data_IF_084905091335
#
_entry.id   IF_084905091335
#
_cell.length_a   1.000
_cell.length_b   1.000
_cell.length_c   1.000
_cell.angle_alpha   90.00
_cell.angle_beta   90.00
_cell.angle_gamma   90.00
#
_symmetry.space_group_name_H-M   'P 1'
#
loop_
_entity.id
_entity.type
_entity.pdbx_description
1 polymer ?
#
# COMPACT_ATOMS: atom_id res chain seq x y z
N UNK A 1 -2.89 19.55 3.53
CA UNK A 1 -1.98 21.12 3.79
C UNK A 1 -3.04 21.11 5.11
N UNK A 2 -2.79 21.73 5.84
CA UNK A 2 -4.15 22.00 7.38
C UNK A 2 -3.64 23.54 7.85
N UNK A 3 -4.76 23.86 8.05
CA UNK A 3 -4.94 25.48 8.28
C UNK A 3 -5.06 25.56 9.52
N UNK A 4 -4.90 24.61 10.20
CA UNK A 4 -4.31 24.64 12.16
C UNK A 4 -3.00 24.41 12.18
N UNK A 5 -2.41 24.88 13.06
CA UNK A 5 -0.97 24.77 13.72
C UNK A 5 -1.09 22.99 14.26
N UNK A 6 -0.11 22.23 13.78
CA UNK A 6 -0.50 20.27 14.05
C UNK A 6 0.33 20.71 16.07
N UNK A 7 0.51 21.70 16.81
CA UNK A 7 1.17 21.72 18.10
C UNK A 7 -0.22 22.37 19.20
N UNK A 8 -1.11 22.36 18.22
CA UNK A 8 -2.35 23.58 18.94
C UNK A 8 -3.07 21.58 19.07
N UNK A 9 -2.92 20.53 18.58
CA UNK A 9 -3.32 19.48 18.51
C UNK A 9 -3.76 18.88 20.27
N UNK A 10 -4.23 18.68 20.64
CA UNK A 10 -4.44 17.46 22.11
C UNK A 10 -3.56 15.99 21.43
N UNK A 11 -3.06 15.36 22.04
CA UNK A 11 -2.38 13.77 22.34
C UNK A 11 -3.68 13.33 21.69
N UNK A 12 -4.73 12.77 21.88
CA UNK A 12 -6.21 12.95 21.82
C UNK A 12 -6.37 12.66 20.18
N UNK A 13 -6.84 13.88 19.91
CA UNK A 13 -6.81 14.28 18.25
C UNK A 13 -5.27 14.20 17.45
N UNK A 14 -4.79 14.17 17.52
CA UNK A 14 -3.30 13.30 17.28
C UNK A 14 -3.70 12.22 16.72
N UNK A 15 -4.13 11.24 18.01
CA UNK A 15 -4.45 9.78 17.75
C UNK A 15 -5.83 9.52 16.89
N UNK A 16 -6.42 10.68 16.89
CA UNK A 16 -7.39 10.45 15.98
C UNK A 16 -7.53 10.70 14.77
N UNK A 17 -6.12 12.10 14.60
CA UNK A 17 -6.01 12.51 13.14
C UNK A 17 -5.18 10.63 12.55
N UNK A 18 -4.29 10.41 12.97
CA UNK A 18 -3.34 9.12 13.20
C UNK A 18 -4.42 8.12 12.59
N UNK A 19 -5.67 7.43 13.20
CA UNK A 19 -6.14 6.48 13.00
C UNK A 19 -7.06 7.29 11.47
N UNK A 20 -7.43 8.14 10.80
CA UNK A 20 -8.28 8.84 9.43
C UNK A 20 -7.08 8.55 8.59
N UNK A 21 -5.73 8.33 8.81
CA UNK A 21 -4.94 8.79 7.89
C UNK A 21 -4.52 7.23 7.42
N UNK A 22 -4.51 6.67 8.82
CA UNK A 22 -3.94 4.70 8.34
C UNK A 22 -5.74 4.31 8.05
N UNK A 23 -6.90 4.67 7.86
CA UNK A 23 -7.73 4.31 7.29
C UNK A 23 -8.01 4.57 5.82
N UNK A 24 -7.40 6.08 5.22
CA UNK A 24 -7.58 6.56 4.55
C UNK A 24 -6.44 6.21 3.45
N UNK A 25 -5.54 5.57 3.98
CA UNK A 25 -4.26 4.94 2.90
C UNK A 25 -4.30 4.00 2.59
N UNK A 26 -3.75 4.26 0.83
CA UNK A 26 -3.80 3.59 -0.56
C UNK A 26 -3.70 1.56 -0.13
N UNK A 27 -3.10 1.01 1.01
CA UNK A 27 -2.70 0.07 1.45
C UNK A 27 -3.76 -0.37 2.00
N UNK A 28 -4.40 0.58 2.80
CA UNK A 28 -5.55 0.00 3.88
C UNK A 28 -6.41 -0.16 2.68
N UNK A 29 -6.90 0.94 1.86
CA UNK A 29 -8.02 0.87 0.88
C UNK A 29 -7.75 -0.41 0.19
N UNK A 30 -6.63 -0.69 -0.34
CA UNK A 30 -6.87 -2.22 -1.34
C UNK A 30 -6.76 -3.42 -0.50
N UNK A 31 -6.52 -3.46 0.82
CA UNK A 31 -7.00 -4.28 1.33
C UNK A 31 -8.17 -4.88 1.76
N UNK A 32 -9.24 -3.56 1.96
CA UNK A 32 -10.44 -3.72 2.06
C UNK A 32 -11.12 -4.24 1.05
N UNK A 33 -10.47 -3.75 -0.40
CA UNK A 33 -11.17 -4.47 -1.84
C UNK A 33 -11.20 -5.51 -2.11
N UNK A 34 -9.97 -6.09 -1.49
CA UNK A 34 -9.21 -7.76 -1.58
C UNK A 34 -10.58 -8.37 -0.52
N UNK A 35 -10.83 -7.80 0.76
CA UNK A 35 -11.81 -8.60 1.62
C UNK A 35 -13.09 -8.62 0.72
N UNK A 36 -13.68 -7.48 0.62
CA UNK A 36 -14.83 -7.53 -0.41
C UNK A 36 -15.09 -8.32 -1.53
N UNK A 37 -14.06 -8.86 -2.16
CA UNK A 37 -13.22 -9.17 -3.32
C UNK A 37 -13.91 -11.05 -2.95
N UNK A 38 -13.09 -11.31 -1.74
CA UNK A 38 -12.87 -12.78 -1.17
C UNK A 38 -14.76 -12.90 -0.86
N UNK A 39 -14.94 -12.04 0.08
CA UNK A 39 -16.46 -12.09 0.79
C UNK A 39 -17.22 -12.46 -0.84
N UNK A 40 -17.42 -11.22 -2.18
CA UNK A 40 -18.49 -11.56 -2.90
C UNK A 40 -17.97 -13.11 -3.74
N UNK A 41 -16.79 -13.52 -4.24
CA UNK A 41 -16.43 -15.02 -4.56
C UNK A 41 -17.09 -15.90 -3.88
N UNK A 42 -16.85 -15.60 -2.36
CA UNK A 42 -17.74 -17.13 -1.29
C UNK A 42 -19.20 -16.77 -1.54
N UNK A 43 -20.19 -15.85 -1.66
CA UNK A 43 -21.40 -15.45 -2.04
C UNK A 43 -21.78 -16.06 -3.51
N UNK A 44 -21.03 -15.91 -4.31
CA UNK A 44 -21.09 -16.42 -5.54
C UNK A 44 -21.25 -18.10 -5.64
N UNK A 45 -19.92 -18.73 -4.72
CA UNK A 45 -20.47 -20.37 -5.00
C UNK A 45 -20.97 -20.34 -4.47
N UNK A 46 -21.55 -20.44 -2.86
CA UNK A 46 -22.68 -20.89 -2.03
C UNK A 46 -23.93 -20.54 -3.00
N UNK A 47 -24.19 -18.99 -3.82
CA UNK A 47 -25.54 -19.52 -4.65
C UNK A 47 -25.05 -20.40 -5.69
N UNK A 48 -24.14 -20.56 -6.49
CA UNK A 48 -24.52 -21.44 -7.56
C UNK A 48 -25.06 -22.61 -7.08
N UNK A 49 -24.83 -23.43 -5.66
CA UNK A 49 -24.84 -24.57 -5.26
C UNK A 49 -26.25 -24.93 -4.98
N UNK A 50 -27.17 -23.76 -5.36
CA UNK A 50 -28.57 -24.20 -5.46
C UNK A 50 -29.09 -24.37 -6.52
N UNK A 51 -29.18 -25.89 -7.24
CA UNK A 51 -29.83 -26.09 -8.87
C UNK A 51 -30.59 -25.04 -8.72
N UNK A 52 -30.67 -24.09 -10.17
CA UNK A 52 -32.01 -23.16 -10.58
C UNK A 52 -33.24 -24.71 -10.46
N UNK A 53 -33.83 -24.26 -9.77
CA UNK A 53 -35.66 -25.35 -9.46
C UNK A 53 -35.85 -24.95 -11.15
N UNK A 54 -36.48 -26.43 -11.64
CA UNK A 54 -36.94 -26.50 -13.07
C UNK A 54 -38.08 -24.93 -12.99
N UNK A 55 -37.82 -24.18 -13.64
CA UNK A 55 -39.08 -23.63 -14.18
C UNK A 55 -39.66 -24.31 -15.34
N UNK A 56 -41.46 -24.54 -15.10
CA UNK A 56 -42.01 -25.49 -15.59
C UNK A 56 -42.59 -24.63 -17.22
N UNK A 57 -42.14 -25.23 -18.27
CA UNK A 57 -42.63 -24.44 -19.68
C UNK A 57 -43.34 -23.93 -19.81
N UNK A 58 -43.50 -22.08 -19.97
CA UNK A 58 -44.57 -21.81 -19.89
C UNK A 58 -45.02 -22.16 -21.40
N UNK A 59 -46.53 -22.40 -22.03
CA UNK A 59 -46.59 -22.51 -23.38
C UNK A 59 -47.16 -21.22 -23.70
N UNK A 60 -46.00 -21.26 -25.09
CA UNK A 60 -46.84 -20.33 -26.02
C UNK A 60 -46.63 -20.63 -27.23
N UNK A 61 -47.97 -20.91 -27.45
CA UNK A 61 -48.53 -21.34 -29.23
C UNK A 61 -47.53 -19.88 -30.02
N UNK A 62 -46.91 -20.27 -30.97
CA UNK A 62 -47.15 -19.38 -32.42
C UNK A 62 -46.20 -20.00 -33.79
N UNK A 63 -46.15 -20.79 -34.51
CA UNK A 63 -46.26 -21.22 -35.60
C UNK A 63 -45.14 -20.62 -36.44
N UNK A 64 -44.39 -21.17 -36.91
CA UNK A 64 -44.79 -21.96 -38.43
C UNK A 64 -43.05 -22.76 -39.04
N UNK A 65 -43.46 -24.59 -39.39
CA UNK A 65 -42.33 -25.13 -40.14
C UNK A 65 -41.17 -24.91 -40.18
N UNK A 66 -39.79 -26.20 -40.74
CA UNK A 66 -40.35 -27.03 -41.96
C UNK A 66 -38.63 -27.89 -40.84
N UNK A 67 -39.47 -29.53 -41.13
CA UNK A 67 -38.12 -30.59 -41.27
C UNK A 67 -37.84 -31.16 -40.02
N UNK A 68 -38.59 -32.51 -40.46
CA UNK A 68 -37.48 -34.09 -40.22
C UNK A 68 -37.69 -34.23 -38.36
N UNK A 69 -38.75 -35.32 -38.46
CA UNK A 69 -38.81 -36.50 -37.72
C UNK A 69 -38.11 -37.27 -37.45
N UNK A 70 -37.73 -38.08 -36.10
CA UNK A 70 -37.00 -39.29 -35.78
C UNK A 70 -37.29 -39.23 -34.22
N UNK A 71 -38.43 -40.50 -33.62
CA UNK A 71 -38.02 -41.27 -32.27
C UNK A 71 -38.37 -42.41 -32.67
N UNK A 72 -37.41 -43.45 -31.86
CA UNK A 72 -38.04 -44.46 -30.70
C UNK A 72 -38.03 -44.70 -29.88
N UNK A 73 -38.03 -43.61 -28.29
CA UNK A 73 -39.22 -44.96 -27.65
C UNK A 73 -38.51 -45.29 -26.11
N UNK A 74 -39.33 -45.35 -25.15
CA UNK A 74 -38.61 -45.22 -24.04
C UNK A 74 -38.46 -46.61 -23.06
N UNK A 75 -37.80 -46.40 -21.82
CA UNK A 75 -38.17 -47.72 -20.83
C UNK A 75 -37.45 -46.98 -19.45
N UNK A 76 -38.30 -46.83 -18.84
CA UNK A 76 -38.77 -47.05 -17.04
C UNK A 76 -37.58 -47.57 -15.81
N UNK A 77 -37.05 -46.68 -15.14
CA UNK A 77 -36.57 -47.73 -13.69
C UNK A 77 -35.76 -48.34 -13.30
N UNK A 78 -34.94 -48.09 -12.95
CA UNK A 78 -35.19 -47.97 -11.38
C UNK A 78 -34.25 -46.97 -10.78
N UNK A 79 -33.76 -46.65 -9.34
CA UNK A 79 -33.04 -45.76 -8.60
C UNK A 79 -32.09 -46.34 -8.12
N UNK A 80 -31.07 -45.46 -7.94
CA UNK A 80 -30.19 -45.05 -6.68
C UNK A 80 -29.25 -44.17 -6.92
N UNK A 81 -30.00 -42.61 -5.66
CA UNK A 81 -29.02 -41.68 -5.66
C UNK A 81 -28.00 -41.98 -5.33
N UNK A 82 -26.78 -41.97 -6.15
CA UNK A 82 -25.36 -42.32 -5.85
C UNK A 82 -25.35 -40.23 -5.56
N UNK A 83 -24.93 -40.15 -4.07
CA UNK A 83 -24.66 -38.70 -3.53
C UNK A 83 -23.10 -38.85 -4.03
N UNK A 84 -22.83 -38.18 -5.69
CA UNK A 84 -22.11 -37.96 -6.28
C UNK A 84 -22.01 -36.30 -5.36
N UNK A 85 -21.44 -35.85 -4.34
CA UNK A 85 -20.68 -34.75 -3.90
C UNK A 85 -20.05 -33.98 -5.22
N UNK A 86 -20.46 -33.53 -6.42
CA UNK A 86 -20.02 -32.85 -7.87
C UNK A 86 -18.65 -32.35 -6.82
N UNK A 87 -17.21 -32.37 -7.62
CA UNK A 87 -16.35 -31.77 -6.77
C UNK A 87 -16.24 -30.03 -6.81
N UNK A 88 -15.84 -29.74 -5.88
CA UNK A 88 -15.59 -28.37 -6.08
C UNK A 88 -14.79 -28.24 -7.35
N UNK A 89 -14.70 -27.77 -8.14
CA UNK A 89 -13.36 -27.38 -9.67
C UNK A 89 -12.33 -27.27 -8.76
N UNK A 90 -11.53 -28.11 -8.96
CA UNK A 90 -10.32 -27.54 -8.12
C UNK A 90 -9.78 -25.98 -8.25
N UNK A 91 -10.07 -25.63 -9.80
CA UNK A 91 -9.26 -24.63 -10.09
C UNK A 91 -10.49 -23.24 -8.87
N UNK A 92 -11.41 -23.22 -8.94
CA UNK A 92 -11.71 -22.51 -7.90
C UNK A 92 -11.67 -22.40 -6.20
N UNK A 93 -11.56 -23.50 -5.46
CA UNK A 93 -10.94 -24.00 -4.09
C UNK A 93 -9.25 -23.59 -4.32
N UNK A 94 -8.61 -23.58 -5.70
CA UNK A 94 -7.16 -22.79 -5.81
C UNK A 94 -7.36 -21.34 -5.57
N UNK A 95 -8.38 -20.89 -6.07
CA UNK A 95 -8.70 -19.02 -6.72
C UNK A 95 -8.82 -18.65 -5.15
N UNK A 96 -9.85 -19.68 -4.30
CA UNK A 96 -10.54 -18.83 -3.28
C UNK A 96 -9.26 -18.90 -2.20
N UNK A 97 -8.24 -20.30 -1.86
CA UNK A 97 -7.23 -20.14 -1.34
C UNK A 97 -6.41 -18.99 -1.33
N UNK A 98 -6.12 -19.05 -2.70
CA UNK A 98 -4.70 -17.55 -3.11
C UNK A 98 -5.64 -16.53 -2.88
N UNK A 99 -6.74 -16.22 -2.63
CA UNK A 99 -7.08 -14.57 -2.58
C UNK A 99 -6.98 -14.68 -0.91
N UNK A 100 -7.21 -15.59 -0.29
CA UNK A 100 -7.28 -15.80 1.38
C UNK A 100 -5.94 -15.57 1.66
N UNK A 101 -4.87 -16.42 1.16
CA UNK A 101 -3.52 -16.22 1.59
C UNK A 101 -3.13 -14.24 1.02
N UNK A 102 -3.48 -14.07 -0.05
CA UNK A 102 -3.20 -12.52 -0.57
C UNK A 102 -3.23 -11.81 0.47
N UNK A 103 -4.73 -12.08 1.21
CA UNK A 103 -5.40 -10.84 1.80
C UNK A 103 -4.66 -11.29 3.50
N UNK A 104 -4.05 -12.27 4.26
CA UNK A 104 -3.14 -12.39 5.05
C UNK A 104 -1.88 -12.01 4.63
N UNK A 105 -1.19 -12.46 3.18
CA UNK A 105 0.15 -11.47 3.33
C UNK A 105 -0.25 -9.92 3.51
N UNK A 106 -1.42 -9.38 2.31
CA UNK A 106 -1.41 -7.90 2.35
C UNK A 106 -1.61 -7.13 4.05
N UNK A 107 -2.14 -8.18 4.97
CA UNK A 107 -2.39 -7.68 6.65
C UNK A 107 -1.01 -7.89 6.90
N UNK A 108 -0.56 -9.31 7.14
CA UNK A 108 0.66 -9.28 7.30
C UNK A 108 1.76 -7.93 6.90
N UNK A 109 2.03 -7.78 6.04
CA UNK A 109 2.80 -6.66 5.32
C UNK A 109 2.32 -5.46 5.99
N UNK A 110 1.54 -4.78 5.94
CA UNK A 110 0.89 -3.72 6.55
C UNK A 110 1.01 -3.56 7.99
N UNK A 111 0.65 -4.57 8.95
CA UNK A 111 1.07 -4.64 10.40
C UNK A 111 2.53 -4.93 10.49
N UNK A 112 3.67 -5.18 9.81
CA UNK A 112 4.50 -5.18 10.18
C UNK A 112 5.60 -4.09 9.50
N UNK A 113 5.29 -4.19 8.65
CA UNK A 113 5.83 -2.63 8.50
C UNK A 113 5.83 -1.11 9.06
N UNK A 114 4.30 -1.17 9.67
CA UNK A 114 3.84 0.06 10.47
C UNK A 114 4.59 -0.09 12.08
N UNK A 115 4.74 -1.56 12.76
CA UNK A 115 5.26 -1.84 13.60
C UNK A 115 6.74 -1.94 13.81
N UNK A 116 7.36 -2.19 12.27
CA UNK A 116 8.82 -1.68 12.17
C UNK A 116 9.19 -0.06 12.29
N UNK A 117 8.75 0.48 11.55
CA UNK A 117 8.74 1.61 11.73
C UNK A 117 8.62 2.16 12.61
N UNK A 118 7.13 2.42 13.27
CA UNK A 118 6.82 2.68 14.60
C UNK A 118 8.27 2.33 15.70
N UNK A 119 8.68 1.04 15.87
CA UNK A 119 9.69 0.73 17.14
C UNK A 119 10.99 1.30 16.61
N UNK A 120 11.27 1.60 15.18
CA UNK A 120 12.52 2.17 14.83
C UNK A 120 12.42 3.60 15.10
N UNK A 121 11.82 4.47 14.91
CA UNK A 121 11.48 5.95 15.24
C UNK A 121 11.41 6.13 16.82
N UNK A 122 10.52 5.12 17.74
CA UNK A 122 10.86 5.64 18.78
C UNK A 122 11.82 4.95 19.39
N UNK A 123 12.72 4.03 19.28
CA UNK A 123 13.89 3.86 19.73
C UNK A 123 14.89 4.85 19.25
N UNK A 124 14.78 5.46 18.12
CA UNK A 124 15.66 6.75 17.47
C UNK A 124 15.64 8.10 18.87
N UNK A 125 14.43 8.15 18.79
CA UNK A 125 13.75 9.12 19.57
C UNK A 125 14.17 9.18 21.36
N UNK A 126 14.08 7.72 21.41
CA UNK A 126 14.73 7.35 22.89
C UNK A 126 16.42 7.23 23.40
N UNK A 127 16.89 7.00 22.23
CA UNK A 127 18.43 7.07 22.07
C UNK A 127 18.83 8.35 21.97
N UNK A 128 18.39 9.17 20.70
CA UNK A 128 19.34 10.03 21.05
C UNK A 128 18.41 11.33 21.52
N UNK A 129 19.68 12.18 22.77
CA UNK A 129 19.04 13.23 23.46
C UNK A 129 18.52 14.41 23.07
N UNK A 130 19.26 14.41 21.85
CA UNK A 130 19.33 16.03 21.02
C UNK A 130 17.39 15.78 19.90
N UNK A 131 17.47 14.98 19.40
CA UNK A 131 15.45 14.85 18.71
C UNK A 131 14.74 14.16 20.29
N UNK A 132 15.06 13.72 21.28
CA UNK A 132 14.08 13.77 22.83
C UNK A 132 13.85 15.32 22.75
N UNK A 133 14.92 15.94 23.49
CA UNK A 133 14.64 17.39 23.79
C UNK A 133 13.86 18.48 22.89
N UNK A 134 13.58 18.19 21.50
CA UNK A 134 12.72 18.64 20.63
C UNK A 134 11.64 18.64 21.35
N UNK A 135 11.01 17.13 20.84
CA UNK A 135 10.10 16.59 21.64
C UNK A 135 9.60 16.81 22.76
N UNK A 136 10.69 17.27 23.93
CA UNK A 136 10.26 17.18 25.28
C UNK A 136 9.77 18.87 25.20
N UNK A 137 10.73 19.73 24.67
CA UNK A 137 9.95 21.67 24.40
C UNK A 137 9.01 21.26 24.19
N UNK A 138 8.18 20.83 23.06
CA UNK A 138 7.19 21.06 22.87
C UNK A 138 6.10 20.14 23.12
N UNK A 139 6.53 19.63 24.54
CA UNK A 139 4.98 18.62 24.95
C UNK A 139 4.19 17.67 24.35
N UNK A 140 5.56 16.84 22.91
CA UNK A 140 4.86 15.70 22.27
C UNK A 140 5.22 14.85 22.57
N UNK A 141 4.35 13.48 23.38
CA UNK A 141 4.96 12.37 23.82
C UNK A 141 5.26 11.77 22.92
N UNK A 142 6.82 10.88 22.58
CA UNK A 142 7.32 10.20 22.29
C UNK A 142 6.88 8.93 21.24
N UNK A 143 5.51 8.38 21.90
CA UNK A 143 5.02 7.45 21.42
C UNK A 143 4.24 8.15 20.31
N UNK A 144 3.50 9.09 20.83
CA UNK A 144 2.17 9.97 19.57
C UNK A 144 3.21 10.04 18.73
N UNK A 145 4.52 10.69 18.57
CA UNK A 145 5.10 11.01 17.28
C UNK A 145 5.65 10.01 16.92
N UNK A 146 6.04 8.74 17.08
CA UNK A 146 6.68 7.91 16.79
C UNK A 146 5.44 6.98 15.90
N UNK A 147 4.19 7.23 16.14
CA UNK A 147 2.71 6.36 15.11
C UNK A 147 2.21 7.73 14.53
N UNK A 148 2.80 8.71 15.10
CA UNK A 148 2.03 9.67 13.92
C UNK A 148 2.47 9.47 13.08
N UNK A 149 4.02 10.06 13.17
CA UNK A 149 4.42 10.25 11.50
C UNK A 149 5.00 8.56 11.24
N UNK A 150 5.29 7.92 11.51
CA UNK A 150 5.43 6.32 10.55
C UNK A 150 3.53 6.39 9.93
N UNK A 151 2.38 6.37 10.14
CA UNK A 151 1.27 6.13 9.79
C UNK A 151 0.97 7.39 8.93
N UNK A 152 1.66 8.35 8.95
CA UNK A 152 1.69 9.38 7.95
C UNK A 152 2.68 9.50 6.92
N UNK A 153 3.60 9.18 7.03
CA UNK A 153 4.40 8.53 6.17
C UNK A 153 4.39 7.91 4.91
N UNK A 154 3.97 6.45 5.54
CA UNK A 154 3.13 5.00 5.37
C UNK A 154 1.82 5.61 3.86
N UNK A 155 0.76 6.31 4.72
CA UNK A 155 0.06 7.05 4.34
C UNK A 155 0.30 8.08 3.27
N UNK A 156 1.36 8.42 2.52
CA UNK A 156 1.62 9.49 2.02
C UNK A 156 0.96 10.92 2.50
N UNK A 157 0.77 11.01 3.70
CA UNK A 157 -0.09 12.30 4.38
C UNK A 157 0.87 13.68 4.56
N UNK A 158 2.21 13.45 4.31
CA UNK A 158 2.79 14.52 4.83
C UNK A 158 3.05 15.73 6.08
N UNK A 159 2.29 14.52 6.96
CA UNK A 159 1.76 15.22 8.34
C UNK A 159 2.79 15.07 9.08
N UNK A 160 3.08 16.10 9.89
CA UNK A 160 4.23 15.71 11.05
C UNK A 160 3.85 16.41 12.31
N UNK A 161 3.21 15.97 14.02
CA UNK A 161 2.88 16.68 14.81
C UNK A 161 3.76 18.08 15.19
N UNK A 162 4.92 18.83 14.59
CA UNK A 162 5.22 20.11 14.53
C UNK A 162 5.03 20.77 13.57
N UNK A 163 4.82 22.02 14.04
CA UNK A 163 4.17 22.95 13.43
C UNK A 163 5.34 23.41 12.03
N UNK A 164 6.76 23.03 12.37
CA UNK A 164 8.03 23.16 11.27
C UNK A 164 8.38 21.91 10.56
N UNK A 165 7.38 21.01 10.64
CA UNK A 165 7.55 19.42 9.91
C UNK A 165 8.71 18.94 10.17
N UNK A 166 9.45 18.30 9.59
CA UNK A 166 10.80 17.72 9.69
C UNK A 166 11.74 18.59 9.78
N UNK A 167 11.51 20.23 9.82
CA UNK A 167 13.02 20.86 9.55
C UNK A 167 13.37 20.94 10.69
N UNK A 168 12.74 20.90 12.37
CA UNK A 168 13.12 20.87 13.41
C UNK A 168 14.14 19.48 13.33
N UNK A 169 14.25 18.25 12.80
CA UNK A 169 14.96 17.61 12.92
C UNK A 169 15.88 17.53 11.51
N UNK A 170 16.03 18.47 11.10
CA UNK A 170 17.15 18.80 9.94
C UNK A 170 18.59 18.36 10.39
N UNK A 171 18.95 18.28 11.79
CA UNK A 171 20.49 17.90 12.45
C UNK A 171 20.39 17.08 12.90
N UNK A 172 19.16 15.98 12.72
CA UNK A 172 18.96 14.37 13.67
C UNK A 172 19.32 13.72 12.33
N UNK A 173 20.00 13.84 11.38
CA UNK A 173 20.00 12.73 10.22
C UNK A 173 19.48 11.36 10.07
N UNK A 174 19.87 10.86 11.24
CA UNK A 174 19.54 9.26 11.86
C UNK A 174 17.93 9.24 11.29
N UNK A 175 17.54 10.38 11.75
CA UNK A 175 15.93 9.92 11.90
C UNK A 175 15.34 9.82 10.88
N UNK A 176 15.90 10.75 9.56
CA UNK A 176 15.85 11.06 8.27
C UNK A 176 15.86 10.12 7.68
N UNK A 177 17.09 9.37 7.98
CA UNK A 177 17.51 7.82 7.26
C UNK A 177 16.80 6.85 7.76
N UNK A 178 15.78 7.04 8.72
CA UNK A 178 15.31 6.08 8.70
C UNK A 178 13.33 6.05 8.48
N UNK A 179 13.34 6.77 8.51
CA UNK A 179 11.86 7.39 7.93
C UNK A 179 11.98 7.45 6.22
N UNK A 180 13.31 8.00 5.64
CA UNK A 180 13.18 7.57 4.14
C UNK A 180 12.40 6.26 3.50
N UNK A 181 13.23 5.23 4.16
CA UNK A 181 12.75 3.80 3.55
C UNK A 181 11.48 3.84 3.02
N UNK A 182 10.47 3.96 4.45
CA UNK A 182 8.91 4.05 5.07
C UNK A 182 8.22 4.96 3.92
N UNK A 183 8.78 6.08 3.64
CA UNK A 183 8.31 6.91 2.31
C UNK A 183 8.14 6.05 0.75
N UNK A 184 8.85 5.20 0.52
CA UNK A 184 8.56 4.78 -0.52
C UNK A 184 7.87 2.97 -0.25
N UNK A 185 7.50 2.73 0.84
CA UNK A 185 6.98 1.41 1.51
C UNK A 185 5.45 1.55 1.02
N UNK A 186 4.67 3.14 1.09
CA UNK A 186 3.52 2.93 1.31
C UNK A 186 2.40 3.00 0.43
N UNK A 187 3.16 3.87 -0.32
CA UNK A 187 2.24 4.34 -1.97
C UNK A 187 3.15 2.93 -3.24
N UNK A 188 4.08 4.39 -3.89
CA UNK A 188 4.80 4.81 -5.02
C UNK A 188 5.03 2.63 -5.14
N UNK A 189 5.97 2.21 -4.24
CA UNK A 189 6.83 1.40 -4.74
C UNK A 189 6.31 0.10 -3.42
N UNK A 190 4.90 0.04 -2.92
CA UNK A 190 4.18 -0.73 -2.34
C UNK A 190 3.78 -2.33 -3.38
N UNK A 191 3.33 -2.04 -4.96
CA UNK A 191 3.62 -3.14 -5.69
C UNK A 191 4.33 -4.09 -5.86
N UNK A 192 5.66 -3.59 -6.27
CA UNK A 192 7.21 -4.20 -6.19
C UNK A 192 7.41 -4.74 -4.60
N UNK A 193 7.37 -3.99 -3.67
CA UNK A 193 7.25 -4.93 -2.17
C UNK A 193 6.74 -5.56 -2.01
N UNK A 194 5.32 -5.75 -2.52
CA UNK A 194 4.61 -7.00 -2.41
C UNK A 194 5.15 -8.16 -2.40
N UNK A 195 4.96 -8.02 -3.97
CA UNK A 195 5.91 -9.04 -4.96
C UNK A 195 7.08 -9.91 -4.29
N UNK A 196 8.42 -8.74 -3.91
CA UNK A 196 9.07 -9.27 -3.19
C UNK A 196 8.74 -10.31 -1.98
N UNK A 197 7.58 -9.75 -1.10
CA UNK A 197 7.25 -10.65 0.08
C UNK A 197 7.04 -11.88 -0.46
N UNK A 198 5.69 -11.82 -1.04
CA UNK A 198 5.61 -12.91 -2.17
C UNK A 198 6.05 -13.81 -2.58
N UNK A 199 7.44 -13.44 -2.82
CA UNK A 199 8.38 -14.00 -3.95
C UNK A 199 9.33 -14.88 -2.74
N UNK A 200 9.93 -14.06 -1.49
CA UNK A 200 10.05 -14.55 -0.08
C UNK A 200 9.67 -15.31 0.59
N UNK A 201 7.97 -15.74 0.76
CA UNK A 201 7.11 -16.46 0.97
C UNK A 201 7.18 -17.56 0.62
N UNK A 202 7.09 -17.20 -0.72
CA UNK A 202 7.35 -18.54 -1.94
C UNK A 202 8.81 -19.49 -1.72
N UNK A 203 9.47 -19.13 -1.58
CA UNK A 203 11.18 -19.48 -1.01
C UNK A 203 10.93 -20.14 -0.12
N UNK A 204 10.23 -19.71 0.94
CA UNK A 204 10.32 -20.50 2.54
C UNK A 204 9.28 -21.39 3.05
N UNK A 205 8.18 -21.18 1.74
CA UNK A 205 6.83 -22.34 2.31
C UNK A 205 6.72 -23.06 1.50
N UNK A 206 7.36 -22.91 0.21
CA UNK A 206 7.42 -23.64 -1.11
C UNK A 206 6.14 -23.96 -1.16
N UNK A 207 4.86 -23.57 -0.86
CA UNK A 207 3.38 -23.95 -1.60
C UNK A 207 3.21 -23.48 -2.90
N UNK A 208 2.24 -24.45 -3.64
CA UNK A 208 2.39 -24.03 -5.07
C UNK A 208 0.68 -22.70 -5.20
N UNK A 209 0.65 -22.60 -3.64
CA UNK A 209 -0.66 -21.17 -3.96
C UNK A 209 0.03 -20.11 -4.48
N UNK A 210 1.29 -19.88 -3.73
CA UNK A 210 2.22 -18.96 -4.42
C UNK A 210 2.80 -18.52 -5.25
N UNK A 211 2.72 -19.69 -6.09
CA UNK A 211 3.37 -19.90 -7.12
C UNK A 211 2.19 -19.96 -8.21
N UNK A 212 0.83 -20.09 -7.92
CA UNK A 212 -0.33 -19.77 -8.44
C UNK A 212 -0.66 -18.35 -8.98
N UNK A 213 -0.53 -17.77 -7.80
CA UNK A 213 -0.61 -16.29 -7.59
C UNK A 213 0.39 -15.49 -8.31
N UNK A 214 1.31 -15.80 -8.41
CA UNK A 214 2.72 -14.82 -9.12
C UNK A 214 2.62 -15.02 -10.80
N UNK A 215 1.94 -16.42 -11.04
CA UNK A 215 1.53 -16.48 -12.56
C UNK A 215 0.21 -16.10 -13.29
N UNK A 216 -1.18 -16.25 -12.10
CA UNK A 216 -1.99 -15.65 -12.76
C UNK A 216 -2.76 -14.60 -11.90
N UNK A 217 -1.85 -13.58 -11.90
CA UNK A 217 -1.92 -12.40 -10.81
C UNK A 217 -3.38 -11.64 -11.75
N UNK A 218 -3.01 -11.60 -13.01
CA UNK A 218 -4.46 -11.19 -13.80
C UNK A 218 -5.82 -11.86 -13.80
N UNK A 219 -5.88 -13.31 -13.52
CA UNK A 219 -7.41 -13.42 -13.00
C UNK A 219 -7.51 -13.91 -11.50
N UNK A 220 -6.86 -13.07 -10.58
CA UNK A 220 -7.18 -12.89 -9.02
C UNK A 220 -7.53 -11.73 -9.17
N UNK A 221 -7.18 -10.34 -9.97
CA UNK A 221 -7.93 -9.23 -10.26
C UNK A 221 -7.43 -8.51 -9.14
N UNK A 222 -6.20 -8.46 -8.67
CA UNK A 222 -5.74 -6.97 -7.37
C UNK A 222 -5.11 -6.64 -8.34
N UNK A 223 -5.30 -5.36 -8.52
CA UNK A 223 -4.99 -4.15 -9.19
C UNK A 223 -2.76 -3.68 -8.64
N UNK A 224 -2.73 -3.92 -7.73
CA UNK A 224 -2.14 -4.02 -6.92
C UNK A 224 -0.56 -4.80 -7.26
N UNK A 225 -0.99 -6.13 -7.98
CA UNK A 225 -0.28 -7.00 -8.18
C UNK A 225 0.27 -6.94 -9.61
N UNK A 226 1.04 -6.04 -9.86
CA UNK A 226 2.04 -5.93 -11.25
C UNK A 226 2.75 -6.74 -11.74
N UNK A 227 2.71 -7.49 -13.31
CA UNK A 227 3.81 -8.20 -13.61
C UNK A 227 5.25 -7.86 -13.54
N UNK A 228 6.20 -8.78 -13.28
CA UNK A 228 7.39 -8.58 -12.48
C UNK A 228 8.56 -7.29 -13.34
N UNK A 229 8.04 -7.22 -14.62
CA UNK A 229 8.97 -6.38 -15.65
C UNK A 229 8.28 -4.69 -15.57
N UNK A 230 6.65 -5.22 -15.20
CA UNK A 230 6.28 -3.57 -14.83
C UNK A 230 6.68 -3.12 -13.38
N UNK A 231 6.95 -3.95 -12.19
CA UNK A 231 7.35 -3.58 -11.19
C UNK A 231 9.13 -2.94 -11.13
N UNK A 232 9.72 -3.93 -11.98
CA UNK A 232 11.11 -3.46 -12.14
C UNK A 232 11.25 -2.16 -13.06
N UNK A 233 10.16 -1.80 -14.07
CA UNK A 233 10.10 -0.61 -14.80
C UNK A 233 9.51 0.77 -13.79
N UNK A 234 8.66 0.54 -12.81
CA UNK A 234 8.18 1.24 -11.71
C UNK A 234 9.83 1.75 -10.72
N UNK A 235 9.82 0.81 -10.05
CA UNK A 235 11.24 0.91 -9.36
C UNK A 235 12.40 1.60 -10.01
N UNK A 236 12.46 1.47 -11.53
CA UNK A 236 13.49 1.99 -12.20
C UNK A 236 13.31 3.21 -12.72
N UNK A 237 12.17 3.87 -12.69
CA UNK A 237 11.72 5.02 -13.09
C UNK A 237 11.37 5.94 -11.58
N UNK A 238 11.07 5.63 -10.76
CA UNK A 238 11.05 5.85 -9.98
C UNK A 238 12.81 6.69 -9.08
N UNK A 239 13.32 5.69 -8.89
CA UNK A 239 15.13 5.73 -8.63
C UNK A 239 15.77 6.98 -9.70
N UNK A 240 15.31 6.36 -10.95
CA UNK A 240 15.46 7.32 -12.00
C UNK A 240 15.43 8.90 -11.70
N UNK A 241 14.28 9.23 -11.59
CA UNK A 241 13.42 10.65 -11.22
C UNK A 241 14.38 11.45 -9.81
N UNK A 242 14.19 10.36 -8.42
CA UNK A 242 14.85 11.16 -7.65
C UNK A 242 15.85 10.98 -7.56
N UNK A 243 16.64 10.54 -8.68
CA UNK A 243 18.24 10.87 -8.40
C UNK A 243 18.61 12.28 -9.53
N UNK A 244 17.72 12.02 -10.62
CA UNK A 244 17.35 13.48 -11.15
C UNK A 244 17.65 14.68 -10.43
N UNK A 245 16.69 14.55 -9.58
CA UNK A 245 15.83 15.87 -8.63
C UNK A 245 16.94 15.89 -7.56
N UNK A 246 17.61 14.99 -6.83
CA UNK A 246 18.43 15.16 -6.40
C UNK A 246 20.04 15.54 -6.68
N UNK A 247 20.65 15.61 -7.81
CA UNK A 247 21.75 16.10 -8.59
C UNK A 247 20.82 17.59 -8.65
N UNK A 248 19.96 17.81 -8.74
CA UNK A 248 19.46 19.31 -9.39
C UNK A 248 19.72 20.06 -8.43
N UNK A 249 18.69 19.30 -7.29
CA UNK A 249 18.89 19.97 -5.87
C UNK A 249 19.84 20.30 -5.33
N UNK A 250 20.77 19.22 -5.24
CA UNK A 250 22.19 19.54 -4.69
C UNK A 250 23.12 20.55 -5.30
N UNK A 251 23.02 20.37 -7.04
CA UNK A 251 23.98 21.51 -7.16
C UNK A 251 23.46 22.90 -7.11
N UNK A 252 21.70 23.17 -7.12
CA UNK A 252 21.59 24.19 -6.80
C UNK A 252 21.73 25.13 -5.59
N UNK A 253 21.17 24.18 -4.52
CA UNK A 253 21.01 24.76 -2.67
C UNK A 253 22.34 24.85 -2.21
N UNK A 254 23.25 23.65 -2.86
CA UNK A 254 24.52 23.50 -2.25
C UNK A 254 25.55 24.71 -0.93
N UNK A 255 25.42 25.95 -1.93
CA UNK A 255 25.71 27.30 -1.09
C UNK A 255 24.65 28.15 -0.77
N UNK A 256 23.22 27.89 -1.01
CA UNK A 256 22.47 28.68 -0.28
C UNK A 256 22.42 28.82 1.02
N UNK A 257 21.80 29.72 1.73
CA UNK A 257 21.32 30.04 3.43
C UNK A 257 20.52 28.70 4.02
N UNK A 258 19.65 28.03 2.82
CA UNK A 258 19.13 26.47 3.30
C UNK A 258 19.76 25.53 3.45
N UNK A 259 20.89 25.32 3.14
CA UNK A 259 22.12 24.31 3.66
C UNK A 259 23.17 25.10 4.83
N UNK A 260 23.48 26.36 4.86
CA UNK A 260 24.05 26.88 5.66
C UNK A 260 24.51 26.39 7.30
N UNK A 261 25.26 26.06 7.59
CA UNK A 261 25.72 25.49 9.36
C UNK A 261 25.17 23.97 9.07
N UNK A 262 24.73 23.29 8.01
CA UNK A 262 25.04 21.73 8.45
C UNK A 262 26.01 20.93 7.75
N UNK A 263 26.68 20.01 8.49
CA UNK A 263 27.55 19.51 7.90
C UNK A 263 27.34 18.43 6.69
N UNK A 264 28.92 18.19 5.62
CA UNK A 264 28.50 17.48 4.00
C UNK A 264 27.56 16.57 4.40
N UNK A 265 27.55 15.38 5.53
CA UNK A 265 26.89 14.37 5.72
C UNK A 265 24.93 14.62 6.03
N UNK A 266 24.96 15.64 6.80
CA UNK A 266 23.38 16.28 7.10
C UNK A 266 22.64 16.77 5.96
N UNK A 267 23.72 17.57 4.78
CA UNK A 267 23.29 18.23 3.74
C UNK A 267 23.09 17.16 2.67
N UNK A 268 23.88 16.07 2.73
CA UNK A 268 23.38 14.60 1.89
C UNK A 268 21.70 14.18 2.15
N UNK A 269 22.03 13.70 3.41
CA UNK A 269 20.82 13.28 3.63
C UNK A 269 19.37 13.60 3.85
N UNK A 270 19.71 15.18 4.50
CA UNK A 270 18.55 16.19 3.89
C UNK A 270 18.14 16.37 2.72
N UNK A 271 19.02 16.64 1.54
CA UNK A 271 18.19 16.45 0.67
C UNK A 271 17.69 15.19 -0.14
N UNK A 272 18.36 14.42 0.19
CA UNK A 272 17.84 12.76 -0.25
C UNK A 272 16.36 12.73 0.23
N UNK A 273 16.55 13.18 1.51
CA UNK A 273 14.70 13.41 2.48
C UNK A 273 13.85 14.10 1.38
N UNK A 274 14.39 15.40 1.16
CA UNK A 274 13.23 16.01 0.64
C UNK A 274 12.84 16.03 -0.99
N UNK A 275 14.24 15.60 -1.98
CA UNK A 275 13.50 14.88 -2.98
C UNK A 275 12.70 13.76 -3.19
N UNK A 276 13.27 12.57 -2.16
CA UNK A 276 12.32 11.16 -1.48
C UNK A 276 10.59 12.03 -1.26
N UNK A 277 10.38 13.21 -0.57
CA UNK A 277 9.10 13.29 0.14
C UNK A 277 8.79 14.05 -1.02
N UNK A 278 8.86 14.91 -1.80
CA UNK A 278 8.88 15.97 -2.96
C UNK A 278 7.60 15.47 -3.67
N UNK A 279 7.55 13.85 -3.88
CA UNK A 279 6.59 13.71 -4.53
C UNK A 279 5.63 12.76 -3.80
N UNK A 280 6.22 11.98 -3.03
CA UNK A 280 5.52 10.88 -2.36
C UNK A 280 5.15 10.94 -0.88
N UNK A 281 5.52 11.51 -0.32
CA UNK A 281 4.91 11.80 0.97
C UNK A 281 4.50 13.17 1.82
N UNK A 282 5.23 14.17 1.09
CA UNK A 282 4.86 15.78 1.26
C UNK A 282 5.73 16.35 2.67
N UNK A 283 6.74 15.78 3.32
CA UNK A 283 7.14 15.94 4.61
C UNK A 283 8.44 16.90 3.84
N UNK A 284 8.75 18.10 4.61
CA UNK A 284 9.95 19.21 4.30
C UNK A 284 10.76 19.10 5.46
N UNK A 285 11.91 19.02 5.18
CA UNK A 285 13.23 19.49 5.94
C UNK A 285 13.79 20.64 5.58
N UNK A 286 13.79 21.51 4.40
CA UNK A 286 14.28 22.73 4.42
C UNK A 286 12.38 23.53 3.94
N UNK A 287 12.97 24.89 4.88
CA UNK A 287 11.71 26.10 4.06
C UNK A 287 11.91 25.72 2.39
N UNK A 288 10.38 25.83 2.39
CA UNK A 288 10.45 25.78 0.55
C UNK A 288 10.32 27.11 -0.08
N UNK A 289 10.05 27.87 1.32
CA UNK A 289 10.06 29.36 0.49
C UNK A 289 11.53 30.22 -0.04
N UNK A 290 12.83 29.48 0.70
CA UNK A 290 13.83 29.76 0.80
C UNK A 290 14.59 29.04 -0.35
N UNK A 291 13.91 28.19 -0.71
CA UNK A 291 14.47 27.51 -2.06
C UNK A 291 14.91 28.28 -3.25
N UNK A 292 15.62 27.97 -4.71
CA UNK A 292 15.40 29.06 -5.53
C UNK A 292 14.44 28.37 -6.66
N UNK A 293 13.78 29.64 -7.37
CA UNK A 293 12.70 29.51 -8.21
C UNK A 293 12.83 28.44 -9.15
N UNK A 294 13.61 27.93 -9.64
CA UNK A 294 13.86 26.62 -10.46
C UNK A 294 13.95 25.48 -10.20
N UNK A 295 14.13 24.94 -8.48
CA UNK A 295 13.87 23.65 -8.11
C UNK A 295 12.26 23.40 -7.29
N UNK A 296 11.65 25.17 -6.89
CA UNK A 296 10.29 24.94 -6.70
C UNK A 296 9.33 24.34 -8.40
N UNK A 297 9.86 24.83 -9.34
CA UNK A 297 9.25 24.46 -10.91
C UNK A 297 9.26 22.99 -10.63
N UNK A 298 10.64 22.53 -10.47
CA UNK A 298 10.70 21.20 -10.80
C UNK A 298 10.23 20.13 -9.40
N UNK A 299 9.95 20.68 -8.49
CA UNK A 299 9.32 20.10 -7.37
C UNK A 299 7.77 19.95 -7.48
N UNK A 300 7.21 21.35 -8.98
CA UNK A 300 5.77 21.29 -9.08
C UNK A 300 5.28 20.41 -9.93
N UNK A 301 6.36 20.36 -10.68
CA UNK A 301 6.70 19.00 -12.19
C UNK A 301 6.51 17.66 -11.55
N UNK A 302 7.26 17.52 -10.83
CA UNK A 302 7.26 16.13 -9.65
C UNK A 302 6.55 15.71 -9.24
N UNK A 303 5.08 16.34 -8.35
CA UNK A 303 4.32 16.25 -7.51
C UNK A 303 3.09 16.13 -8.66
#
# INVERSE_FOLDING_TARGET
MVAVEMEVFSNSQLILLTFLMFVGGEVFISMLDLLFARYKFRNRVSTNHFPPTPEKPQVHDNHVELGLISIPQPQSENQKPSHTNVPFKDTDTLTYNSLTYLTLVVLGYFVVVQLVGFSLVSMYMTLVPSARQVLKNKDIKIATFSLFTIVSTFASCGFVPTNENMMVFKKSSGLLLLILPHVFLGNTLYPPCLRLVIMGLRKVSRREEFSHMLKNFKDIGYDHMLSGLHCCFLVATVLCLNVIQFVMFWSMEWNTKTMEGLNFYEKVVGSLFQVANARHAGESVFDLSSLSSAILVVFVVMM
#
